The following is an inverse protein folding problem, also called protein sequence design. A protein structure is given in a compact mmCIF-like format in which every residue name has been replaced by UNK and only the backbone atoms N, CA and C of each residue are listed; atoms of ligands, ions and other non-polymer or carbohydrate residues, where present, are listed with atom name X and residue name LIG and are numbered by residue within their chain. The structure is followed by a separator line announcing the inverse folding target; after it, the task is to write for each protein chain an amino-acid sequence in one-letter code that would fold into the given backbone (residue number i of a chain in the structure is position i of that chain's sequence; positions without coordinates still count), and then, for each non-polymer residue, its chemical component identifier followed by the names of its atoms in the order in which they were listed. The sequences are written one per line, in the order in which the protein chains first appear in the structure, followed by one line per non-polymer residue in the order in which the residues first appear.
data_IF_434453588989
#
_entry.id   IF_434453588989
#
_cell.length_a   1.000
_cell.length_b   1.000
_cell.length_c   1.000
_cell.angle_alpha   90.00
_cell.angle_beta   90.00
_cell.angle_gamma   90.00
#
_symmetry.space_group_name_H-M   'P 1'
#
loop_
_entity.id
_entity.type
_entity.pdbx_description
1 polymer ?
#
# COMPACT_ATOMS: atom_id res chain seq x y z
N UNK A 1 -110.84 -8.01 -23.23
CA UNK A 1 -109.88 -9.00 -23.02
C UNK A 1 -108.51 -8.40 -22.69
N UNK A 2 -107.62 -8.42 -22.10
CA UNK A 2 -106.24 -7.62 -22.08
C UNK A 2 -105.89 -7.71 -23.65
N UNK A 3 -105.16 -6.53 -24.18
CA UNK A 3 -104.46 -6.93 -25.22
C UNK A 3 -102.93 -7.65 -25.00
N UNK A 4 -102.94 -7.90 -26.28
CA UNK A 4 -101.28 -9.09 -26.27
C UNK A 4 -100.44 -8.11 -25.94
N UNK A 5 -99.12 -8.72 -25.16
CA UNK A 5 -97.76 -7.97 -24.23
C UNK A 5 -97.60 -7.26 -25.96
N UNK A 6 -97.02 -7.84 -26.87
CA UNK A 6 -96.81 -7.07 -27.85
C UNK A 6 -97.25 -5.76 -28.25
N UNK A 7 -98.51 -5.63 -28.76
CA UNK A 7 -99.09 -4.39 -29.35
C UNK A 7 -99.42 -3.42 -27.68
N UNK A 8 -99.29 -4.16 -26.67
CA UNK A 8 -99.05 -2.61 -25.42
C UNK A 8 -97.88 -1.95 -25.69
N UNK A 9 -96.72 -2.97 -26.35
CA UNK A 9 -95.09 -2.28 -25.99
C UNK A 9 -95.55 -1.58 -27.30
N UNK A 10 -95.81 -1.87 -28.33
CA UNK A 10 -95.81 -0.67 -29.82
C UNK A 10 -96.97 0.42 -29.04
N UNK A 11 -97.69 0.46 -28.35
CA UNK A 11 -98.75 1.42 -27.80
C UNK A 11 -97.95 2.29 -27.04
N UNK A 12 -97.19 1.82 -26.37
CA UNK A 12 -96.24 2.16 -24.70
C UNK A 12 -94.82 3.09 -25.83
N UNK A 13 -94.31 2.67 -26.59
CA UNK A 13 -93.10 2.87 -27.80
C UNK A 13 -94.08 4.25 -28.65
N UNK A 14 -94.93 4.13 -29.15
CA UNK A 14 -95.75 5.28 -29.90
C UNK A 14 -96.21 6.38 -28.63
N UNK A 15 -96.68 6.06 -27.80
CA UNK A 15 -96.75 7.07 -26.68
C UNK A 15 -95.91 7.44 -26.03
N UNK A 16 -94.10 7.27 -26.25
CA UNK A 16 -92.75 7.24 -25.32
C UNK A 16 -92.74 8.61 -26.67
N UNK A 17 -92.73 8.16 -27.87
CA UNK A 17 -92.34 8.94 -29.49
C UNK A 17 -93.35 10.40 -29.01
N UNK A 18 -94.95 9.96 -28.96
CA UNK A 18 -95.61 11.10 -28.82
C UNK A 18 -95.40 12.27 -27.72
N UNK A 19 -95.11 11.45 -26.22
CA UNK A 19 -94.70 11.95 -25.13
C UNK A 19 -93.37 12.97 -25.68
N UNK A 20 -92.72 13.00 -26.57
CA UNK A 20 -90.64 13.45 -26.62
C UNK A 20 -89.92 12.70 -25.32
N UNK A 21 -90.21 11.76 -24.44
CA UNK A 21 -89.52 11.69 -23.36
C UNK A 21 -88.16 10.69 -23.62
N UNK A 22 -88.10 9.92 -25.13
CA UNK A 22 -86.89 9.24 -25.31
C UNK A 22 -86.13 10.55 -25.75
N UNK A 23 -86.39 11.61 -26.27
CA UNK A 23 -85.47 12.46 -26.74
C UNK A 23 -85.41 13.49 -25.48
N UNK A 24 -85.81 13.62 -24.48
CA UNK A 24 -85.21 14.29 -23.06
C UNK A 24 -84.35 13.45 -22.19
N UNK A 25 -84.90 12.20 -22.59
CA UNK A 25 -83.50 11.04 -21.86
C UNK A 25 -82.58 11.14 -22.54
N UNK A 26 -82.23 10.54 -23.99
CA UNK A 26 -81.33 11.13 -24.63
C UNK A 26 -80.34 12.46 -24.53
N UNK A 27 -81.35 13.59 -24.52
CA UNK A 27 -80.61 15.21 -23.85
C UNK A 27 -80.00 15.43 -23.06
N UNK A 28 -81.21 14.14 -21.10
CA UNK A 28 -80.17 14.66 -19.80
C UNK A 28 -79.14 13.57 -19.99
N UNK A 29 -78.49 12.48 -20.81
CA UNK A 29 -78.10 11.28 -20.93
C UNK A 29 -76.77 12.03 -21.66
N UNK A 30 -76.83 12.66 -22.45
CA UNK A 30 -75.90 13.75 -23.32
C UNK A 30 -75.71 15.06 -22.79
N UNK A 31 -76.38 15.92 -21.83
CA UNK A 31 -76.04 16.43 -20.71
C UNK A 31 -75.14 15.83 -19.90
N UNK A 32 -75.18 14.54 -18.80
CA UNK A 32 -74.64 14.22 -18.53
C UNK A 32 -73.43 13.83 -19.03
N UNK A 33 -72.75 13.11 -20.11
CA UNK A 33 -71.75 13.03 -20.62
C UNK A 33 -70.87 14.32 -20.68
N UNK A 34 -71.80 15.68 -21.57
CA UNK A 34 -71.04 16.67 -21.70
C UNK A 34 -70.46 17.82 -20.32
N UNK A 35 -71.13 17.08 -19.78
CA UNK A 35 -70.40 17.59 -17.93
C UNK A 35 -69.33 16.90 -17.55
N UNK A 36 -69.40 15.92 -17.94
CA UNK A 36 -68.20 14.73 -17.24
C UNK A 36 -66.97 14.69 -18.57
N UNK A 37 -67.12 15.43 -19.60
CA UNK A 37 -66.15 16.45 -20.56
C UNK A 37 -65.71 17.14 -20.00
N UNK A 38 -66.81 17.88 -19.73
CA UNK A 38 -65.94 19.28 -19.51
C UNK A 38 -65.21 19.17 -17.87
N UNK A 39 -65.35 18.58 -16.86
CA UNK A 39 -64.58 18.23 -15.65
C UNK A 39 -63.30 17.37 -16.31
N UNK A 40 -63.04 16.34 -17.10
CA UNK A 40 -62.27 16.05 -17.97
C UNK A 40 -61.30 17.21 -18.82
N UNK A 41 -61.84 18.04 -18.77
CA UNK A 41 -60.86 18.81 -19.84
C UNK A 41 -60.39 20.02 -18.75
N UNK A 42 -61.47 20.23 -17.70
CA UNK A 42 -60.73 20.89 -16.70
C UNK A 42 -59.70 20.53 -15.70
N UNK A 43 -59.93 19.01 -15.83
CA UNK A 43 -58.44 18.09 -14.91
C UNK A 43 -57.56 18.01 -15.75
N UNK A 44 -57.60 18.13 -17.17
CA UNK A 44 -56.76 17.84 -18.40
C UNK A 44 -55.70 19.58 -18.40
N UNK A 45 -56.75 20.72 -17.95
CA UNK A 45 -55.98 21.61 -17.55
C UNK A 45 -54.97 22.08 -16.91
N UNK A 46 -55.78 21.46 -15.23
CA UNK A 46 -54.75 21.77 -13.98
C UNK A 46 -53.47 20.61 -14.09
N UNK A 47 -53.35 20.02 -15.03
CA UNK A 47 -51.97 19.26 -15.08
C UNK A 47 -50.88 19.43 -15.79
N UNK A 48 -49.90 19.78 -15.52
CA UNK A 48 -49.02 20.32 -16.16
C UNK A 48 -48.40 19.68 -17.45
N UNK A 49 -47.98 20.32 -18.77
CA UNK A 49 -47.35 19.80 -19.75
C UNK A 49 -46.23 19.81 -19.88
N UNK A 50 -45.82 18.45 -19.04
CA UNK A 50 -44.29 18.04 -18.72
C UNK A 50 -43.52 17.74 -20.40
N UNK A 51 -43.77 17.60 -21.12
CA UNK A 51 -43.72 16.98 -22.58
C UNK A 51 -41.85 17.73 -22.38
N UNK A 52 -42.28 18.78 -22.95
CA UNK A 52 -40.67 19.73 -23.18
C UNK A 52 -39.58 19.61 -22.06
N UNK A 53 -40.12 19.26 -20.79
CA UNK A 53 -39.04 18.87 -19.30
C UNK A 53 -38.32 17.57 -19.72
N UNK A 54 -39.36 16.54 -20.04
CA UNK A 54 -39.18 15.13 -20.34
C UNK A 54 -38.21 15.07 -21.31
N UNK A 55 -38.16 15.98 -22.48
CA UNK A 55 -37.56 15.85 -23.74
C UNK A 55 -36.25 16.15 -23.21
N UNK A 56 -36.32 17.65 -22.97
CA UNK A 56 -34.81 17.85 -22.23
C UNK A 56 -34.02 16.97 -21.51
N UNK A 57 -34.47 16.62 -20.44
CA UNK A 57 -33.87 15.45 -19.48
C UNK A 57 -33.32 14.64 -20.33
N UNK A 58 -34.39 13.54 -21.31
CA UNK A 58 -33.50 12.34 -21.88
C UNK A 58 -32.05 13.18 -23.17
N UNK A 59 -32.87 14.20 -23.05
CA UNK A 59 -31.33 14.57 -24.05
C UNK A 59 -30.24 14.75 -23.23
N UNK A 60 -30.06 15.30 -21.82
CA UNK A 60 -29.24 15.97 -20.90
C UNK A 60 -28.69 14.59 -20.51
N UNK A 61 -29.88 13.19 -20.31
CA UNK A 61 -29.05 11.99 -20.00
C UNK A 61 -28.55 11.43 -20.96
N UNK A 62 -28.84 11.59 -22.49
CA UNK A 62 -28.24 10.97 -23.41
C UNK A 62 -26.31 11.34 -23.75
N UNK A 63 -26.29 12.76 -23.56
CA UNK A 63 -25.09 13.78 -23.37
C UNK A 63 -24.36 13.11 -22.57
N UNK A 64 -25.09 13.19 -21.25
CA UNK A 64 -24.05 12.54 -20.06
C UNK A 64 -24.23 10.54 -20.46
N UNK A 65 -24.65 10.09 -20.67
CA UNK A 65 -24.27 8.55 -21.03
C UNK A 65 -23.22 8.55 -22.12
N UNK A 66 -22.93 9.56 -23.22
CA UNK A 66 -21.68 9.31 -24.19
C UNK A 66 -20.63 10.29 -23.71
N UNK A 67 -20.40 10.95 -23.06
CA UNK A 67 -19.47 11.63 -21.64
C UNK A 67 -18.87 10.61 -21.37
N UNK A 68 -19.65 10.00 -20.42
CA UNK A 68 -19.52 8.77 -19.43
C UNK A 68 -18.80 7.64 -20.11
N UNK A 69 -18.74 7.68 -21.72
CA UNK A 69 -18.92 6.37 -21.85
C UNK A 69 -16.67 6.60 -22.79
N UNK A 70 -16.90 7.83 -22.97
CA UNK A 70 -15.62 9.06 -23.06
C UNK A 70 -14.61 8.62 -22.37
N UNK A 71 -15.29 9.09 -21.23
CA UNK A 71 -14.20 9.34 -19.89
C UNK A 71 -14.07 7.69 -19.44
N UNK A 72 -14.86 6.44 -19.30
CA UNK A 72 -14.03 5.21 -18.97
C UNK A 72 -13.29 4.90 -20.28
N UNK A 73 -13.45 5.10 -21.31
CA UNK A 73 -12.22 4.66 -22.25
C UNK A 73 -11.06 5.61 -22.30
N UNK A 74 -11.35 6.29 -21.99
CA UNK A 74 -10.07 7.67 -21.36
C UNK A 74 -8.84 6.48 -20.24
N UNK A 75 -9.97 6.74 -19.67
CA UNK A 75 -9.56 6.23 -18.17
C UNK A 75 -8.35 4.59 -18.21
N UNK A 76 -9.80 4.00 -19.03
CA UNK A 76 -8.78 2.24 -20.13
C UNK A 76 -7.38 2.53 -20.74
N UNK A 77 -7.13 3.69 -21.25
CA UNK A 77 -5.62 3.84 -22.17
C UNK A 77 -5.09 4.53 -21.31
N UNK A 78 -6.04 5.15 -19.93
CA UNK A 78 -4.66 6.17 -19.69
C UNK A 78 -4.20 4.38 -18.32
N UNK A 79 -4.54 3.96 -17.99
CA UNK A 79 -4.49 2.72 -17.31
C UNK A 79 -3.65 1.85 -17.65
N UNK A 80 -3.85 1.72 -19.07
CA UNK A 80 -2.88 0.65 -19.93
C UNK A 80 -1.48 1.54 -20.18
N UNK A 81 -1.46 2.99 -20.70
CA UNK A 81 -0.01 3.30 -20.73
C UNK A 81 0.81 3.44 -19.37
N UNK A 82 -0.14 3.75 -18.14
CA UNK A 82 0.67 3.42 -16.90
C UNK A 82 0.94 2.10 -16.76
N UNK A 83 0.58 0.87 -16.91
CA UNK A 83 1.14 -0.14 -16.89
C UNK A 83 1.85 -0.42 -17.81
N UNK A 84 1.83 0.14 -18.56
CA UNK A 84 3.48 -0.50 -19.89
C UNK A 84 4.47 0.55 -19.66
N UNK A 85 4.21 1.61 -19.11
CA UNK A 85 5.50 2.65 -18.28
C UNK A 85 6.09 1.85 -17.35
N UNK A 86 5.09 1.43 -16.20
CA UNK A 86 5.72 0.83 -15.16
C UNK A 86 6.30 -0.85 -15.69
N UNK A 87 5.82 -1.53 -16.70
CA UNK A 87 6.69 -2.57 -17.05
C UNK A 87 7.99 -1.89 -17.58
N UNK A 88 7.95 -1.27 -18.69
CA UNK A 88 9.32 -0.89 -19.04
C UNK A 88 10.35 -0.92 -18.03
N UNK A 89 10.07 0.29 -16.94
CA UNK A 89 10.41 0.72 -15.74
C UNK A 89 10.69 -0.83 -15.21
N UNK A 90 10.54 -1.65 -14.98
CA UNK A 90 10.79 -2.81 -13.91
C UNK A 90 11.69 -3.49 -14.43
N UNK A 91 11.49 -4.05 -16.41
CA UNK A 91 12.20 -4.18 -16.72
C UNK A 91 13.87 -3.89 -17.39
N UNK A 92 13.52 -2.39 -16.84
CA UNK A 92 14.81 -1.71 -16.96
C UNK A 92 15.99 -2.03 -15.86
N UNK A 93 14.82 -1.71 -14.83
CA UNK A 93 15.54 -1.71 -13.25
C UNK A 93 16.41 -3.39 -13.53
N UNK A 94 15.26 -4.56 -13.78
CA UNK A 94 15.85 -5.65 -13.38
C UNK A 94 17.42 -5.34 -14.53
N UNK A 95 17.64 -5.46 -15.98
CA UNK A 95 18.09 -5.11 -16.47
C UNK A 95 19.74 -4.64 -16.38
N UNK A 96 19.72 -3.79 -15.72
CA UNK A 96 20.60 -2.61 -15.16
C UNK A 96 21.10 -3.44 -13.83
N UNK A 97 20.38 -3.70 -13.05
CA UNK A 97 20.58 -4.39 -11.46
C UNK A 97 21.31 -5.60 -11.55
N UNK A 98 20.71 -6.10 -12.94
CA UNK A 98 21.14 -7.57 -13.12
C UNK A 98 22.98 -7.04 -13.93
N UNK A 99 23.56 -6.26 -14.94
CA UNK A 99 24.45 -5.96 -15.43
C UNK A 99 24.89 -5.28 -14.21
N UNK A 100 25.19 -4.28 -13.26
CA UNK A 100 25.51 -3.55 -12.50
C UNK A 100 25.97 -5.04 -10.69
N UNK A 101 25.18 -5.84 -10.82
CA UNK A 101 25.47 -6.79 -9.93
C UNK A 101 26.30 -8.18 -10.04
N UNK A 102 26.35 -8.53 -11.50
CA UNK A 102 27.49 -9.19 -12.12
C UNK A 102 28.74 -8.73 -12.46
N UNK A 103 28.76 -6.97 -11.99
CA UNK A 103 30.30 -6.43 -12.45
C UNK A 103 30.41 -6.56 -10.94
N UNK A 104 29.58 -6.02 -9.48
CA UNK A 104 29.98 -6.02 -8.60
C UNK A 104 30.40 -7.60 -7.64
N UNK A 105 29.71 -8.63 -8.16
CA UNK A 105 29.99 -9.77 -8.27
C UNK A 105 31.72 -10.35 -8.62
N UNK A 106 31.45 -9.63 -9.66
CA UNK A 106 32.97 -10.18 -10.14
C UNK A 106 33.98 -9.73 -9.50
N UNK A 107 33.83 -7.60 -9.43
CA UNK A 107 34.95 -7.24 -8.41
C UNK A 107 35.18 -7.74 -7.09
N UNK A 108 34.15 -8.20 -6.57
CA UNK A 108 34.40 -8.82 -5.06
C UNK A 108 35.42 -10.19 -5.54
N UNK A 109 34.93 -10.95 -6.28
CA UNK A 109 35.64 -12.44 -6.81
C UNK A 109 37.02 -12.44 -7.50
N UNK A 110 37.44 -10.86 -7.96
CA UNK A 110 39.29 -10.51 -7.78
C UNK A 110 39.32 -9.94 -7.13
N UNK A 111 39.03 -9.63 -6.22
CA UNK A 111 39.60 -9.04 -4.93
C UNK A 111 40.75 -10.14 -4.64
N UNK A 112 41.96 -8.73 -4.33
CA UNK A 112 42.93 -9.83 -3.38
C UNK A 112 42.41 -10.34 -2.12
N UNK A 113 42.97 -11.92 -1.36
CA UNK A 113 41.90 -12.48 -0.57
C UNK A 113 42.33 -11.57 0.68
N UNK A 114 43.85 -10.74 0.71
CA UNK A 114 43.56 -10.28 2.16
C UNK A 114 42.59 -9.38 2.43
N UNK A 115 41.46 -8.68 1.40
CA UNK A 115 40.23 -7.91 1.63
C UNK A 115 39.37 -8.96 2.34
N UNK A 116 39.12 -10.21 1.57
CA UNK A 116 38.43 -10.83 2.69
C UNK A 116 38.74 -11.21 4.09
N UNK A 117 40.13 -11.46 4.22
CA UNK A 117 40.67 -11.57 5.77
C UNK A 117 40.28 -10.49 6.31
N UNK A 118 40.29 -9.25 5.55
CA UNK A 118 40.33 -8.26 6.36
C UNK A 118 38.41 -8.15 6.91
N UNK A 119 37.23 -8.77 6.03
CA UNK A 119 36.30 -8.44 6.22
C UNK A 119 35.72 -9.59 7.06
N UNK A 120 36.47 -10.70 7.13
CA UNK A 120 36.59 -12.10 8.27
C UNK A 120 37.00 -11.34 9.97
N UNK A 121 38.21 -10.76 9.34
CA UNK A 121 38.40 -9.94 11.21
C UNK A 121 37.21 -8.85 11.55
N UNK A 122 36.90 -8.06 10.65
CA UNK A 122 35.99 -7.50 10.82
C UNK A 122 34.31 -8.17 11.42
N UNK A 123 33.87 -9.14 10.73
CA UNK A 123 33.09 -10.04 11.49
C UNK A 123 32.90 -10.63 12.28
N UNK A 124 34.32 -11.17 13.01
CA UNK A 124 34.42 -12.05 13.97
C UNK A 124 34.67 -10.63 14.90
N UNK A 125 35.00 -9.23 15.09
CA UNK A 125 35.17 -8.23 15.67
C UNK A 125 33.72 -7.97 16.58
N UNK A 126 32.56 -8.07 15.46
CA UNK A 126 31.08 -8.36 15.67
C UNK A 126 30.59 -8.97 16.37
N UNK A 127 31.10 -10.57 16.47
CA UNK A 127 30.54 -11.18 17.39
C UNK A 127 30.71 -11.48 18.22
N UNK A 128 32.24 -10.83 18.44
CA UNK A 128 32.95 -10.89 20.40
C UNK A 128 32.10 -9.98 20.47
N UNK A 129 31.97 -8.95 20.16
CA UNK A 129 31.10 -7.67 20.84
C UNK A 129 29.94 -8.46 21.25
N UNK A 130 29.06 -8.54 20.48
CA UNK A 130 28.19 -9.63 21.27
C UNK A 130 27.75 -10.07 22.19
N UNK A 131 29.18 -11.04 22.08
CA UNK A 131 29.77 -11.98 23.18
C UNK A 131 29.53 -11.10 24.52
N UNK A 132 30.44 -9.55 24.26
CA UNK A 132 30.52 -9.08 25.64
C UNK A 132 29.65 -8.49 25.82
N UNK A 133 28.90 -8.33 25.64
CA UNK A 133 27.53 -7.67 26.42
C UNK A 133 27.18 -8.03 27.82
N UNK A 134 27.24 -6.59 28.74
CA UNK A 134 26.84 -7.02 29.94
C UNK A 134 26.23 -6.06 30.81
N UNK A 135 25.40 -6.78 31.47
CA UNK A 135 24.47 -6.26 32.14
C UNK A 135 24.44 -6.81 33.92
N UNK A 136 24.93 -5.95 34.84
CA UNK A 136 25.57 -5.94 35.89
C UNK A 136 24.53 -5.14 36.90
N UNK A 137 23.39 -6.29 37.52
CA UNK A 137 22.85 -6.07 38.35
C UNK A 137 23.14 -6.31 39.51
N UNK A 138 23.23 -5.08 40.82
CA UNK A 138 24.00 -5.10 42.57
C UNK A 138 23.04 -4.45 43.08
N UNK A 139 23.07 -4.92 44.17
CA UNK A 139 22.40 -3.73 45.38
C UNK A 139 23.05 -2.86 45.74
N UNK A 140 22.93 -1.60 46.47
CA UNK A 140 23.68 -0.94 47.01
C UNK A 140 22.75 0.11 48.05
N UNK A 141 23.40 0.31 48.85
CA UNK A 141 22.13 1.39 50.14
C UNK A 141 22.95 2.81 49.25
N UNK A 142 21.90 3.61 49.35
CA UNK A 142 21.26 4.56 49.26
C UNK A 142 22.25 5.68 50.44
N UNK A 143 22.27 6.84 50.19
CA UNK A 143 22.95 8.03 51.49
C UNK A 143 21.95 7.88 52.29
N UNK A 144 20.50 7.16 52.01
CA UNK A 144 19.56 6.80 53.40
C UNK A 144 19.80 6.03 54.31
N UNK A 145 20.71 5.26 53.55
CA UNK A 145 20.73 3.68 54.21
C UNK A 145 19.59 2.62 53.76
N UNK A 146 18.44 2.98 52.60
CA UNK A 146 17.79 2.02 52.11
C UNK A 146 18.39 1.72 51.29
N UNK A 147 18.07 -0.01 50.78
CA UNK A 147 18.54 -0.67 49.56
C UNK A 147 17.92 -0.66 48.07
N UNK A 148 18.57 -0.05 47.28
CA UNK A 148 18.71 0.32 46.05
C UNK A 148 18.99 -0.86 45.03
N UNK A 149 18.07 -1.29 44.29
CA UNK A 149 18.83 -1.59 43.09
C UNK A 149 19.78 -1.28 41.84
N UNK A 150 20.99 -1.34 41.68
CA UNK A 150 21.76 -0.22 40.46
C UNK A 150 21.68 -1.54 39.49
N UNK A 151 21.40 -0.68 38.29
CA UNK A 151 21.79 -1.51 36.68
C UNK A 151 22.64 -1.03 36.14
N UNK A 152 24.01 -1.83 35.86
CA UNK A 152 25.24 -1.30 34.69
C UNK A 152 24.99 -1.58 33.45
N UNK A 153 25.15 -1.20 32.45
CA UNK A 153 25.16 -1.92 31.15
C UNK A 153 26.76 -1.43 29.98
N UNK A 154 27.28 -2.04 29.73
CA UNK A 154 28.14 -1.80 28.71
C UNK A 154 27.54 -1.27 27.12
N UNK A 155 25.95 -1.46 27.25
CA UNK A 155 25.25 -1.93 25.89
C UNK A 155 25.63 -0.56 25.02
N UNK A 156 25.70 0.48 25.51
CA UNK A 156 25.61 1.95 24.50
C UNK A 156 27.59 1.98 23.92
N UNK A 157 28.21 1.34 24.81
CA UNK A 157 30.19 1.73 24.66
C UNK A 157 29.94 -0.15 22.97
N UNK A 158 28.95 -0.87 23.40
CA UNK A 158 28.84 -1.83 22.45
C UNK A 158 28.18 -1.65 21.69
N UNK A 159 27.36 -0.63 21.19
CA UNK A 159 26.23 -0.22 20.33
C UNK A 159 27.38 0.38 19.46
N UNK A 160 28.06 1.40 19.39
CA UNK A 160 28.84 2.46 19.20
C UNK A 160 30.13 1.82 18.86
N UNK A 161 30.61 1.01 19.04
CA UNK A 161 31.99 0.15 18.52
C UNK A 161 31.23 -0.91 17.57
N UNK A 162 30.23 -1.43 17.34
CA UNK A 162 29.61 -2.07 16.37
C UNK A 162 29.44 -1.21 15.19
N UNK A 163 28.23 0.05 15.78
CA UNK A 163 28.20 0.78 14.29
C UNK A 163 29.77 1.18 13.55
N UNK A 164 30.81 1.59 14.45
CA UNK A 164 32.60 1.67 13.78
C UNK A 164 32.91 0.58 12.54
N UNK A 165 32.41 -1.27 13.06
CA UNK A 165 32.86 -2.29 12.52
C UNK A 165 31.91 -2.32 11.39
N UNK A 166 30.36 -1.88 11.27
CA UNK A 166 29.70 -2.21 10.26
C UNK A 166 29.74 -0.79 9.32
N UNK A 167 30.31 -0.16 9.67
CA UNK A 167 30.61 1.27 8.89
C UNK A 167 32.17 0.86 8.25
N UNK A 168 33.41 0.26 8.78
CA UNK A 168 34.22 -0.28 8.04
C UNK A 168 33.72 -1.61 6.98
N UNK A 169 33.17 -2.82 7.27
CA UNK A 169 33.04 -3.29 6.32
C UNK A 169 32.28 -2.84 5.02
N UNK A 170 31.15 -1.79 4.75
CA UNK A 170 31.07 -0.82 4.10
C UNK A 170 31.78 -0.26 3.40
N UNK A 171 32.94 0.15 3.80
CA UNK A 171 34.03 1.13 3.27
C UNK A 171 34.61 0.17 2.56
N UNK A 172 34.77 -0.93 3.32
CA UNK A 172 36.02 -1.56 2.35
C UNK A 172 35.08 -2.78 1.37
N UNK A 173 34.07 -2.86 1.46
CA UNK A 173 33.39 -3.11 -0.10
C UNK A 173 33.02 -2.25 -0.75
N UNK A 174 33.04 -1.03 -0.47
CA UNK A 174 32.76 0.00 -1.17
C UNK A 174 34.24 0.41 -2.48
N UNK A 175 35.52 0.23 -1.04
CA UNK A 175 36.46 0.10 -1.70
C UNK A 175 36.84 -0.43 -3.35
N UNK A 176 36.29 -2.05 -2.97
CA UNK A 176 36.26 -3.40 -3.35
C UNK A 176 35.44 -2.82 -5.37
N UNK A 177 34.32 -2.10 -4.58
CA UNK A 177 33.22 -1.73 -5.59
C UNK A 177 33.67 -0.76 -6.77
N UNK A 178 34.21 -0.08 -6.33
CA UNK A 178 35.09 1.01 -6.63
C UNK A 178 36.02 0.80 -8.26
N UNK A 179 36.49 -0.17 -7.95
CA UNK A 179 37.21 -1.06 -8.98
C UNK A 179 38.51 -0.44 -9.69
N UNK A 180 38.72 1.05 -9.46
CA UNK A 180 39.81 1.66 -10.27
C UNK A 180 41.04 1.58 -9.42
N UNK A 181 40.91 1.41 -8.01
CA UNK A 181 42.15 1.30 -7.53
C UNK A 181 42.93 0.08 -7.44
N UNK A 182 44.02 -0.06 -7.53
CA UNK A 182 45.01 -1.44 -7.75
C UNK A 182 45.28 -1.77 -6.13
N UNK A 183 45.35 -3.04 -6.84
CA UNK A 183 45.33 -4.01 -5.26
C UNK A 183 46.70 -4.04 -4.41
N UNK A 184 48.11 -2.76 -4.91
CA UNK A 184 48.90 -2.60 -4.35
C UNK A 184 48.61 -1.30 -2.89
N UNK A 185 47.17 -0.91 -3.57
CA UNK A 185 47.19 0.73 -2.66
C UNK A 185 45.56 0.58 -2.26
N UNK A 186 44.69 -0.90 -2.17
CA UNK A 186 43.49 -1.42 -1.73
C UNK A 186 44.03 -2.47 -0.96
N UNK A 187 44.71 -2.95 -0.33
CA UNK A 187 45.20 -3.86 0.47
C UNK A 187 45.63 -2.46 2.25
N UNK A 188 46.18 -2.05 1.75
CA UNK A 188 46.48 -1.10 2.70
C UNK A 188 45.66 -0.23 3.15
N UNK A 189 44.72 -0.07 2.43
CA UNK A 189 43.28 1.48 2.29
C UNK A 189 42.35 0.27 3.58
N UNK A 190 42.34 -0.99 2.97
CA UNK A 190 41.39 -2.00 3.59
C UNK A 190 41.46 -1.75 4.94
N UNK A 191 43.36 -2.33 5.23
CA UNK A 191 43.88 -2.62 6.74
C UNK A 191 43.56 -1.28 7.27
N UNK A 192 43.82 -0.02 7.12
CA UNK A 192 43.70 1.54 7.83
C UNK A 192 42.06 1.30 8.17
N UNK A 193 41.33 0.76 7.18
CA UNK A 193 39.72 0.92 7.77
C UNK A 193 39.20 -0.24 9.09
N UNK A 194 40.52 -1.30 8.33
CA UNK A 194 39.58 -2.22 10.02
C UNK A 194 40.87 -2.00 11.02
N UNK A 195 41.82 -1.52 11.48
CA UNK A 195 42.69 -0.86 12.52
C UNK A 195 41.78 0.16 13.15
N UNK A 196 41.45 1.18 11.98
CA UNK A 196 40.35 2.23 13.17
C UNK A 196 39.39 1.74 13.33
N UNK A 197 38.73 0.65 13.03
CA UNK A 197 37.32 0.09 13.18
C UNK A 197 37.93 -0.89 14.63
N UNK A 198 38.62 -1.42 14.58
CA UNK A 198 39.05 -2.09 15.95
C UNK A 198 39.70 -2.04 17.40
N UNK A 199 40.03 -0.56 17.26
CA UNK A 199 40.70 0.34 18.42
C UNK A 199 39.83 0.56 19.26
N UNK A 200 38.18 0.69 18.91
CA UNK A 200 37.02 1.27 20.29
C UNK A 200 36.65 -0.60 20.79
N UNK A 201 37.16 -1.61 19.93
CA UNK A 201 36.76 -2.71 20.88
C UNK A 201 38.47 -3.43 21.45
N UNK A 202 39.02 -2.41 21.37
CA UNK A 202 40.05 -3.04 22.54
C UNK A 202 39.79 -2.53 23.78
N UNK A 203 38.73 -1.40 24.20
CA UNK A 203 38.36 -1.02 25.28
C UNK A 203 37.78 -1.75 26.11
N UNK A 204 36.62 -3.10 25.09
CA UNK A 204 35.68 -3.73 25.73
C UNK A 204 36.29 -5.49 25.67
N UNK A 205 37.36 -5.90 24.74
CA UNK A 205 37.95 -7.14 24.41
C UNK A 205 39.33 -7.11 24.48
N UNK A 206 40.24 -7.82 25.31
CA UNK A 206 41.85 -7.50 25.71
C UNK A 206 42.78 -7.21 24.12
N UNK A 207 43.43 -7.18 23.96
CA UNK A 207 43.97 -7.14 22.91
C UNK A 207 44.80 -8.15 22.52
N UNK A 208 45.41 -9.08 23.46
CA UNK A 208 45.58 -10.25 23.95
C UNK A 208 45.08 -11.61 23.97
N UNK A 209 43.43 -11.67 24.27
CA UNK A 209 42.68 -12.53 23.74
C UNK A 209 42.28 -11.82 21.60
N UNK A 210 42.71 -10.99 21.58
CA UNK A 210 42.21 -10.68 20.06
C UNK A 210 43.40 -11.01 19.39
N UNK A 211 44.51 -11.18 19.70
CA UNK A 211 45.56 -11.43 18.94
C UNK A 211 45.94 -12.83 19.26
N UNK A 212 45.41 -13.74 19.88
CA UNK A 212 45.15 -14.91 20.15
C UNK A 212 44.39 -16.27 19.81
N UNK A 213 43.59 -15.10 18.68
CA UNK A 213 41.99 -15.44 18.39
C UNK A 213 42.45 -16.59 17.05
N UNK A 214 44.02 -16.46 16.43
CA UNK A 214 44.09 -17.32 15.28
C UNK A 214 44.41 -18.61 15.96
N UNK A 215 44.96 -18.72 17.54
CA UNK A 215 45.41 -19.97 17.67
C UNK A 215 44.50 -20.89 18.72
N UNK A 216 43.09 -20.32 18.42
CA UNK A 216 42.14 -21.29 19.26
C UNK A 216 40.63 -21.01 18.31
N UNK A 217 40.09 -22.11 18.62
CA UNK A 217 38.98 -22.16 18.26
C UNK A 217 38.08 -20.89 18.58
N UNK A 218 36.90 -20.83 17.55
CA UNK A 218 36.21 -19.50 17.42
C UNK A 218 34.94 -19.25 18.70
N UNK A 219 34.54 -20.39 18.99
CA UNK A 219 33.26 -20.44 19.77
C UNK A 219 33.86 -20.56 20.99
N UNK A 220 35.46 -20.88 21.81
CA UNK A 220 36.03 -20.90 23.02
C UNK A 220 36.27 -19.59 23.16
N UNK A 221 36.56 -18.85 21.91
CA UNK A 221 36.50 -17.43 22.58
C UNK A 221 35.63 -16.73 22.54
N UNK A 222 34.39 -16.70 22.00
CA UNK A 222 33.36 -16.38 22.58
C UNK A 222 32.43 -16.50 23.98
N UNK A 223 32.74 -18.49 24.11
CA UNK A 223 32.14 -18.50 25.53
C UNK A 223 32.95 -17.84 26.62
N UNK A 224 34.45 -17.35 26.64
CA UNK A 224 35.26 -16.84 27.44
C UNK A 224 35.15 -15.03 27.60
N UNK A 225 34.62 -14.58 26.09
CA UNK A 225 34.28 -13.14 25.80
C UNK A 225 32.76 -12.88 27.02
N UNK A 226 32.04 -13.60 26.53
CA UNK A 226 30.36 -13.99 27.57
C UNK A 226 30.93 -14.59 28.57
N UNK A 227 31.44 -14.82 29.44
CA UNK A 227 31.91 -14.93 30.55
C UNK A 227 31.51 -16.39 31.04
N UNK A 228 31.17 -17.47 30.27
CA UNK A 228 30.78 -18.98 29.98
C UNK A 228 32.24 -19.23 30.32
N UNK A 229 33.56 -19.14 30.21
CA UNK A 229 34.24 -20.10 30.59
C UNK A 229 35.07 -19.54 31.81
N UNK A 230 34.99 -19.93 32.41
CA UNK A 230 35.59 -20.89 33.72
C UNK A 230 35.42 -22.22 34.34
#
# INVERSE_FOLDING_TARGET
MKKPLPERMEILEALVADTGLADELTAKQRAKLDARRAELAHELKSLPDRKRERSALTNEAERAAVAFAAAKAACYEAEKLMLETRGRLAVWTIADSGARERILTELERTAPPEVGEALDELSSADDLLRAAVRTDVFTEKNWLGARVGNVTTNMPQIKAARAKIAEAQRNVRALVHDGSIGSEELVPRARLLVDAALEPLFSLVSRHKWETRRSRPHGDLLAEVAGYGD
#
